data_IF_781684972338
#
_entry.id   IF_781684972338
#
_cell.length_a   1.000
_cell.length_b   1.000
_cell.length_c   1.000
_cell.angle_alpha   90.00
_cell.angle_beta   90.00
_cell.angle_gamma   90.00
#
_symmetry.space_group_name_H-M   'P 1'
#
loop_
_entity.id
_entity.type
_entity.pdbx_description
1 polymer ?
#
# COMPACT_ATOMS: atom_id res chain seq x y z
N UNK A 1 12.84 -3.28 8.42
CA UNK A 1 12.50 -4.48 7.80
C UNK A 1 11.66 -4.83 8.56
N UNK A 2 10.38 -5.23 8.75
CA UNK A 2 9.40 -6.21 9.27
C UNK A 2 9.26 -7.53 8.99
N UNK A 3 9.13 -8.27 9.74
CA UNK A 3 8.67 -9.34 8.92
C UNK A 3 7.00 -9.92 9.15
N UNK A 4 6.12 -10.07 8.03
CA UNK A 4 5.18 -9.63 8.62
C UNK A 4 4.11 -10.86 8.56
N UNK A 5 4.22 -11.94 7.86
CA UNK A 5 3.34 -13.00 7.37
C UNK A 5 4.17 -14.42 7.09
N UNK A 6 4.12 -15.64 7.12
CA UNK A 6 4.63 -16.52 5.88
C UNK A 6 4.11 -16.74 4.71
N UNK A 7 4.84 -16.61 3.76
CA UNK A 7 4.02 -16.72 2.77
C UNK A 7 2.55 -17.53 1.92
N UNK A 8 2.53 -18.78 2.75
CA UNK A 8 1.58 -19.65 2.76
C UNK A 8 0.98 -19.56 3.55
N UNK A 9 0.52 -18.12 4.32
CA UNK A 9 -0.99 -18.13 5.47
C UNK A 9 -1.40 -16.81 4.66
N UNK A 10 -0.80 -16.44 3.42
CA UNK A 10 -1.84 -15.24 3.00
C UNK A 10 -1.78 -15.97 1.30
N UNK A 11 -3.38 -16.14 0.79
CA UNK A 11 -3.65 -17.04 -0.15
C UNK A 11 -3.76 -15.95 -1.42
N UNK A 12 -3.51 -16.45 -2.55
CA UNK A 12 -4.09 -14.99 -3.98
C UNK A 12 -4.96 -14.09 -3.83
N UNK A 13 -5.27 -13.01 -3.74
CA UNK A 13 -6.42 -12.42 -3.33
C UNK A 13 -6.58 -12.10 -1.90
N UNK A 14 -5.61 -12.42 -1.52
CA UNK A 14 -5.74 -12.22 0.49
C UNK A 14 -4.78 -10.72 0.66
N UNK A 15 -5.30 -10.40 1.84
CA UNK A 15 -4.19 -9.53 2.13
C UNK A 15 -4.11 -9.46 3.52
N UNK A 16 -3.27 -8.66 4.35
CA UNK A 16 -2.60 -8.21 5.76
C UNK A 16 -2.28 -6.86 5.95
N UNK A 17 -2.20 -6.87 7.39
CA UNK A 17 -1.78 -5.48 7.47
C UNK A 17 -0.91 -5.58 9.21
N UNK A 18 -0.04 -4.36 9.30
CA UNK A 18 0.61 -4.64 10.43
C UNK A 18 1.00 -3.23 10.31
N UNK A 19 1.25 -2.59 12.03
CA UNK A 19 1.72 -0.97 11.78
C UNK A 19 3.05 -0.95 12.23
N UNK A 20 3.60 0.30 11.65
CA UNK A 20 4.91 0.55 11.90
C UNK A 20 4.76 2.13 12.46
N UNK A 21 5.19 2.88 11.60
CA UNK A 21 5.04 4.51 12.10
C UNK A 21 3.36 5.09 11.10
N UNK A 22 3.19 3.89 9.96
CA UNK A 22 1.61 4.32 9.65
C UNK A 22 1.28 2.84 9.70
N UNK A 23 0.24 2.75 9.02
CA UNK A 23 -0.40 1.13 8.81
C UNK A 23 -0.08 0.67 7.57
N UNK A 24 0.34 -0.05 7.63
CA UNK A 24 0.56 -1.02 6.28
C UNK A 24 -0.18 -1.94 5.64
N UNK A 25 -0.31 -1.88 4.52
CA UNK A 25 -1.05 -3.41 3.92
C UNK A 25 -0.15 -3.80 3.05
N UNK A 26 -0.34 -5.70 3.01
CA UNK A 26 0.56 -6.24 2.42
C UNK A 26 -0.22 -6.80 1.55
N UNK A 27 -0.50 -7.50 0.22
CA UNK A 27 -1.18 -7.87 -0.78
C UNK A 27 -0.50 -9.10 -1.57
N UNK A 28 -1.45 -10.39 -1.62
CA UNK A 28 -0.96 -11.37 -2.56
C UNK A 28 -1.70 -11.22 -3.60
N UNK A 29 -0.91 -10.50 -4.90
CA UNK A 29 -2.00 -10.88 -6.30
C UNK A 29 -1.00 -11.69 -6.77
N UNK A 30 -1.58 -12.69 -7.17
CA UNK A 30 -1.73 -14.07 -7.99
C UNK A 30 -0.05 -14.63 -7.37
N UNK A 31 0.34 -14.41 -6.22
CA UNK A 31 1.94 -15.26 -5.93
C UNK A 31 2.25 -13.79 -5.49
N UNK A 32 2.20 -12.81 -6.17
CA UNK A 32 2.91 -11.85 -6.11
C UNK A 32 2.87 -10.66 -4.76
N UNK A 33 3.75 -11.00 -4.44
CA UNK A 33 3.46 -9.74 -2.82
C UNK A 33 3.74 -8.27 -3.14
N UNK A 34 2.89 -7.49 -2.77
CA UNK A 34 3.06 -6.16 -2.90
C UNK A 34 2.16 -5.15 -1.81
N UNK A 35 3.36 -4.11 -0.97
CA UNK A 35 3.23 -3.50 0.08
C UNK A 35 2.70 -2.47 0.03
N UNK A 36 1.79 -1.13 0.47
CA UNK A 36 1.24 -0.21 0.33
C UNK A 36 0.92 0.26 1.94
N UNK A 37 1.23 2.00 1.62
CA UNK A 37 0.24 2.52 2.59
C UNK A 37 -1.08 1.79 2.93
N UNK A 38 -1.92 1.11 4.07
CA UNK A 38 -2.97 0.92 3.92
C UNK A 38 -3.99 2.13 3.94
N UNK A 39 -3.83 3.15 4.20
CA UNK A 39 -4.69 4.13 4.45
C UNK A 39 -4.97 4.67 2.89
N UNK A 40 -5.85 4.66 2.69
CA UNK A 40 -6.96 5.38 1.17
C UNK A 40 -6.04 6.66 1.01
N UNK A 41 -5.70 7.00 0.20
CA UNK A 41 -5.55 8.38 -0.18
C UNK A 41 -6.64 9.59 0.03
N UNK A 42 -7.68 8.77 -0.72
CA UNK A 42 -9.09 9.81 -0.78
C UNK A 42 -9.23 10.00 0.55
N UNK A 43 -9.66 8.50 1.56
CA UNK A 43 -10.37 8.86 2.83
C UNK A 43 -9.87 7.73 3.68
N UNK A 44 -10.18 7.92 4.82
CA UNK A 44 -9.59 7.44 6.25
C UNK A 44 -10.22 6.28 5.75
N UNK A 45 -9.85 4.67 5.07
CA UNK A 45 -9.92 3.63 4.82
C UNK A 45 -9.06 2.64 4.60
N UNK A 46 -9.37 1.50 5.35
CA UNK A 46 -8.10 0.74 5.10
C UNK A 46 -8.51 -0.28 4.01
N UNK A 47 -7.20 -0.05 3.22
CA UNK A 47 -6.97 -0.65 2.00
C UNK A 47 -6.66 -2.13 1.92
N UNK A 48 -6.34 -2.79 3.16
CA UNK A 48 -6.52 -4.52 3.67
C UNK A 48 -7.80 -4.78 3.83
N UNK A 49 -8.83 -4.37 3.82
CA UNK A 49 -10.16 -4.62 4.22
C UNK A 49 -10.93 -4.87 2.45
N UNK A 50 -10.24 -4.18 1.64
CA UNK A 50 -10.69 -4.14 0.33
C UNK A 50 -10.79 -5.54 -0.43
N UNK A 51 -10.74 -5.22 -1.74
CA UNK A 51 -10.95 -6.54 -2.51
C UNK A 51 -9.48 -6.52 -3.69
N UNK A 52 -9.00 -7.18 -3.96
CA UNK A 52 -7.85 -7.28 -5.09
C UNK A 52 -8.15 -8.55 -6.22
N UNK A 53 -7.99 -7.09 -7.45
CA UNK A 53 -8.38 -7.82 -8.76
C UNK A 53 -6.90 -7.64 -9.76
N UNK A 54 -6.25 -8.98 -9.97
CA UNK A 54 -4.97 -9.40 -10.77
C UNK A 54 -4.01 -8.02 -9.79
N UNK A 55 -3.56 -6.99 -10.05
CA UNK A 55 -2.34 -6.36 -9.33
C UNK A 55 -3.31 -5.07 -8.79
N UNK A 56 -4.29 -4.81 -8.62
CA UNK A 56 -5.04 -3.82 -8.01
C UNK A 56 -5.70 -4.00 -6.91
N UNK A 57 -5.38 -2.97 -6.23
CA UNK A 57 -7.03 -2.98 -4.78
C UNK A 57 -8.02 -2.11 -5.00
N UNK A 58 -8.73 -2.74 -5.12
CA UNK A 58 -10.50 -1.17 -5.12
C UNK A 58 -10.42 -1.41 -3.28
N UNK A 59 -10.83 0.18 -2.90
CA UNK A 59 -10.61 0.70 -1.61
C UNK A 59 -12.27 0.20 -1.11
N UNK A 60 -12.63 -0.57 0.25
CA UNK A 60 -13.99 -0.80 -0.11
C UNK A 60 -15.09 -0.05 0.48
N UNK A 61 -14.53 1.46 0.56
CA UNK A 61 -15.45 2.77 0.51
C UNK A 61 -16.09 2.68 -0.58
N UNK A 62 -15.10 3.43 -1.49
CA UNK A 62 -15.65 4.23 -2.57
C UNK A 62 -15.38 3.59 -3.74
N UNK A 63 -14.70 2.32 -4.00
CA UNK A 63 -14.34 1.41 -4.96
C UNK A 63 -13.02 2.51 -5.74
N UNK A 64 -12.58 3.04 -5.63
CA UNK A 64 -11.18 3.44 -5.91
C UNK A 64 -10.39 2.34 -6.14
N UNK A 65 -10.04 2.55 -7.20
CA UNK A 65 -8.81 1.34 -7.86
C UNK A 65 -7.30 1.62 -7.55
N UNK A 66 -6.18 1.15 -7.08
CA UNK A 66 -4.83 1.82 -7.46
C UNK A 66 -3.86 0.06 -7.57
N UNK A 67 -3.30 0.27 -8.37
CA UNK A 67 -2.48 -0.09 -8.88
C UNK A 67 -1.60 -0.61 -7.56
N UNK A 68 -0.99 -1.77 -7.17
CA UNK A 68 -0.16 -2.71 -6.78
C UNK A 68 1.66 -2.57 -6.68
N UNK A 69 1.93 -2.30 -7.79
CA UNK A 69 3.01 -1.90 -8.54
C UNK A 69 3.94 -0.41 -8.20
N UNK A 70 2.98 0.41 -8.36
CA UNK A 70 3.15 1.81 -8.19
C UNK A 70 2.59 2.66 -7.50
N UNK A 71 1.59 1.65 -6.81
CA UNK A 71 0.62 2.83 -6.04
C UNK A 71 -0.52 4.11 -6.56
N UNK A 72 -0.87 3.98 -7.90
CA UNK A 72 -1.16 4.96 -8.27
C UNK A 72 -2.66 4.24 -8.99
N UNK A 73 -3.68 5.75 -8.63
CA UNK A 73 -5.02 5.38 -8.55
C UNK A 73 -5.19 5.28 -10.28
N UNK A 74 -6.20 4.21 -10.32
CA UNK A 74 -6.87 4.37 -12.18
C UNK A 74 -8.16 4.82 -12.11
N UNK A 75 -8.55 5.21 -10.93
CA UNK A 75 -10.26 5.78 -10.93
C UNK A 75 -10.20 6.72 -9.97
N UNK A 76 -11.21 7.71 -10.17
CA UNK A 76 -11.71 8.67 -8.89
C UNK A 76 -12.21 7.38 -8.10
N UNK A 77 -12.71 7.57 -6.85
CA UNK A 77 -12.47 9.49 -6.19
C UNK A 77 -10.59 9.69 -6.03
N UNK A 78 -10.01 8.50 -5.92
CA UNK A 78 -8.69 8.80 -5.43
C UNK A 78 -7.80 9.63 -6.54
N UNK A 79 -7.14 10.36 -6.11
CA UNK A 79 -5.90 11.41 -7.09
C UNK A 79 -4.63 11.35 -6.47
N UNK A 80 -4.08 11.02 -5.19
CA UNK A 80 -2.65 10.78 -5.22
C UNK A 80 -2.31 9.23 -5.10
N UNK A 81 -1.34 9.32 -5.51
CA UNK A 81 -0.66 7.38 -5.39
C UNK A 81 -0.39 6.71 -3.54
N UNK A 82 -0.80 5.58 -3.73
CA UNK A 82 -0.27 5.22 -2.54
C UNK A 82 1.62 5.25 -2.71
N UNK A 83 1.93 5.47 -1.54
CA UNK A 83 3.47 4.95 -1.26
C UNK A 83 3.56 3.32 -1.30
N UNK A 84 4.50 2.97 -1.90
CA UNK A 84 4.59 1.40 -2.36
C UNK A 84 6.21 1.29 -1.43
N UNK A 85 6.01 0.29 -0.63
CA UNK A 85 7.19 -0.58 0.46
C UNK A 85 7.56 -1.22 -0.86
N UNK A 86 8.75 -1.83 -0.45
CA UNK A 86 9.77 -2.94 -0.79
C UNK A 86 9.15 -4.22 -0.44
N UNK A 87 8.58 -5.50 -1.06
CA UNK A 87 8.60 -6.96 -0.88
C UNK A 87 9.70 -7.45 -0.52
N UNK A 88 10.08 -8.89 0.32
CA UNK A 88 11.20 -10.06 0.00
C UNK A 88 10.49 -10.54 0.71
N UNK A 89 10.90 -12.36 -0.23
CA UNK A 89 10.30 -13.13 0.66
C UNK A 89 11.44 -14.15 0.73
N UNK A 90 11.65 -14.35 1.93
CA UNK A 90 12.68 -15.55 1.81
C UNK A 90 12.53 -16.45 3.12
N UNK A 91 12.98 -17.55 2.88
CA UNK A 91 12.68 -18.84 3.91
C UNK A 91 11.19 -18.97 4.25
N UNK A 92 10.33 -18.83 3.14
CA UNK A 92 8.89 -18.86 2.84
C UNK A 92 8.06 -17.87 4.02
N UNK A 93 9.20 -16.38 4.76
CA UNK A 93 8.71 -15.46 5.31
C UNK A 93 8.33 -14.27 4.29
N UNK A 94 7.21 -13.20 4.50
CA UNK A 94 7.15 -12.51 3.63
C UNK A 94 8.07 -11.13 4.55
N UNK A 95 8.36 -10.51 4.02
CA UNK A 95 9.55 -8.96 4.77
C UNK A 95 8.75 -8.22 4.45
N UNK A 96 8.77 -7.00 4.75
CA UNK A 96 8.53 -5.25 4.18
C UNK A 96 9.81 -4.60 4.41
N UNK A 97 10.33 -3.29 3.61
CA UNK A 97 10.99 -2.42 3.74
C UNK A 97 10.16 -1.29 3.22
N UNK A 98 9.92 -0.50 4.77
CA UNK A 98 9.74 0.69 4.33
C UNK A 98 10.78 1.67 3.28
N UNK A 99 9.64 2.53 2.55
CA UNK A 99 10.37 3.38 2.02
C UNK A 99 10.65 4.72 2.42
N UNK A 100 10.91 5.44 2.49
CA UNK A 100 11.35 6.86 3.07
C UNK A 100 9.74 7.27 2.89
N UNK A 101 9.62 8.28 4.48
CA UNK A 101 8.43 9.37 4.43
C UNK A 101 9.15 10.10 3.49
N UNK A 102 8.19 11.00 2.62
CA UNK A 102 8.54 12.08 1.51
C UNK A 102 7.85 13.30 2.95
N UNK A 103 9.03 13.76 3.32
CA UNK A 103 8.97 15.26 3.95
C UNK A 103 8.46 15.77 3.66
N UNK A 104 7.64 16.16 2.96
CA UNK A 104 7.15 17.46 2.90
C UNK A 104 7.96 19.01 3.20
N UNK A 105 9.08 19.00 2.84
CA UNK A 105 9.89 20.02 3.22
C UNK A 105 9.13 21.51 3.05
N UNK A 106 9.18 22.58 3.65
CA UNK A 106 8.02 23.45 3.74
C UNK A 106 8.50 23.94 2.47
N UNK A 107 7.70 24.26 1.56
CA UNK A 107 8.25 25.60 0.34
C UNK A 107 8.47 26.62 0.79
N UNK A 108 9.83 26.33 0.69
CA UNK A 108 10.54 28.07 0.88
C UNK A 108 9.30 29.15 0.60
N UNK A 109 8.82 30.26 1.37
CA UNK A 109 7.86 31.06 0.83
C UNK A 109 8.23 31.32 -0.43
N UNK A 110 8.10 31.41 -1.41
CA UNK A 110 8.67 32.24 -2.64
C UNK A 110 7.53 33.41 -2.57
N UNK A 111 8.33 34.91 -1.90
CA UNK A 111 8.25 36.22 -2.25
C UNK A 111 7.10 36.43 -1.97
N UNK A 112 7.29 37.04 -1.14
CA UNK A 112 6.88 38.65 -0.26
C UNK A 112 7.17 39.49 -1.74
N UNK A 113 6.41 39.73 -2.35
CA UNK A 113 6.41 41.69 -3.36
C UNK A 113 5.10 41.67 -3.42
#
# INVERSE_FOLDING_TARGET
MFAVCRADELAPGESTRFVADVPIAVFNADGAFYAVDDTCTHQDASLSAGFVEGCFVECPLHAAFFDLRDGKPTCPPAKRALRTHQVLVEGGTVYVQLAPREVELPLEAEGAA
#
